data_IF_105999309914
#
_entry.id   IF_105999309914
#
_cell.length_a   1.000
_cell.length_b   1.000
_cell.length_c   1.000
_cell.angle_alpha   90.00
_cell.angle_beta   90.00
_cell.angle_gamma   90.00
#
_symmetry.space_group_name_H-M   'P 1'
#
loop_
_entity.id
_entity.type
_entity.pdbx_description
1 polymer ?
#
# COMPACT_ATOMS: atom_id res chain seq x y z
N UNK A 1 -29.69 4.84 21.35
CA UNK A 1 -28.43 4.90 20.61
C UNK A 1 -28.48 6.23 20.03
N UNK A 2 -27.80 7.54 19.96
CA UNK A 2 -27.51 8.67 19.68
C UNK A 2 -27.35 8.80 18.01
N UNK A 3 -27.98 9.16 17.59
CA UNK A 3 -27.67 9.53 15.70
C UNK A 3 -26.08 10.34 15.24
N UNK A 4 -26.14 11.05 16.54
CA UNK A 4 -24.43 11.28 16.43
C UNK A 4 -23.16 10.51 16.48
N UNK A 5 -23.38 9.92 17.16
CA UNK A 5 -22.01 8.46 17.53
C UNK A 5 -22.45 7.77 16.47
N UNK A 6 -22.99 7.56 15.62
CA UNK A 6 -23.22 6.45 14.23
C UNK A 6 -22.87 7.60 13.35
N UNK A 7 -22.74 8.60 13.12
CA UNK A 7 -22.44 9.08 11.85
C UNK A 7 -20.74 9.87 12.16
N UNK A 8 -20.33 9.83 13.39
CA UNK A 8 -18.76 9.93 13.87
C UNK A 8 -18.07 8.62 13.62
N UNK A 9 -18.88 7.70 13.60
CA UNK A 9 -18.09 6.15 13.49
C UNK A 9 -17.82 5.84 12.23
N UNK A 10 -19.16 6.39 11.40
CA UNK A 10 -18.68 5.90 10.17
C UNK A 10 -17.91 7.16 9.30
N UNK A 11 -17.94 8.20 9.75
CA UNK A 11 -17.09 9.16 9.71
C UNK A 11 -15.42 9.11 9.85
N UNK A 12 -15.08 8.43 11.10
CA UNK A 12 -13.94 7.60 11.77
C UNK A 12 -13.62 6.15 10.64
N UNK A 13 -14.22 5.64 10.57
CA UNK A 13 -14.39 4.32 9.31
C UNK A 13 -13.84 4.84 8.16
N UNK A 14 -14.72 5.58 7.76
CA UNK A 14 -14.19 6.26 6.12
C UNK A 14 -12.95 7.03 5.98
N UNK A 15 -12.36 7.85 7.16
CA UNK A 15 -11.10 8.32 7.25
C UNK A 15 -9.87 6.95 7.79
N UNK A 16 -10.32 6.03 8.38
CA UNK A 16 -9.78 4.62 8.77
C UNK A 16 -9.10 4.15 7.22
N UNK A 17 -10.44 4.12 6.40
CA UNK A 17 -10.32 3.20 5.29
C UNK A 17 -9.44 4.10 4.44
N UNK A 18 -9.47 5.74 4.16
CA UNK A 18 -8.57 6.47 2.90
C UNK A 18 -7.08 6.29 3.69
N UNK A 19 -7.33 6.58 5.05
CA UNK A 19 -5.72 6.43 5.64
C UNK A 19 -4.68 5.25 4.92
N UNK A 20 -5.55 3.89 5.19
CA UNK A 20 -4.96 2.91 4.73
C UNK A 20 -4.84 2.37 3.33
N UNK A 21 -5.17 3.18 2.18
CA UNK A 21 -4.88 3.28 0.88
C UNK A 21 -4.12 4.19 0.99
N UNK A 22 -3.95 5.48 1.47
CA UNK A 22 -2.67 6.17 1.12
C UNK A 22 -1.47 6.02 1.51
N UNK A 23 -1.53 4.95 2.90
CA UNK A 23 -0.29 4.09 2.86
C UNK A 23 0.39 2.83 1.94
N UNK A 24 -1.08 1.98 1.68
CA UNK A 24 -1.01 1.20 0.34
C UNK A 24 -0.51 1.93 -1.00
N UNK A 25 -0.55 2.96 -1.00
CA UNK A 25 -0.72 4.00 -1.89
C UNK A 25 1.20 4.28 -2.58
N UNK A 26 1.73 4.25 -1.29
CA UNK A 26 3.29 4.75 -0.82
C UNK A 26 3.63 3.64 -1.51
N UNK A 27 4.29 3.38 -2.71
CA UNK A 27 5.46 2.52 -3.16
C UNK A 27 6.51 2.69 -3.49
N UNK A 28 7.78 1.89 -2.75
CA UNK A 28 9.14 2.25 -3.11
C UNK A 28 9.70 1.27 -4.13
N UNK A 29 10.46 1.61 -5.14
CA UNK A 29 10.89 0.19 -6.32
C UNK A 29 12.17 0.21 -5.96
N UNK A 30 12.66 -0.78 -5.60
CA UNK A 30 14.13 -1.32 -5.64
C UNK A 30 14.78 -1.54 -6.78
N UNK A 31 15.61 -1.56 -7.29
CA UNK A 31 16.11 -2.57 -8.17
C UNK A 31 17.61 -3.16 -7.89
N UNK A 32 17.75 -4.37 -8.39
CA UNK A 32 19.47 -4.85 -8.44
C UNK A 32 19.67 -5.91 -9.40
N UNK A 33 21.01 -6.01 -9.81
CA UNK A 33 21.41 -6.92 -10.85
C UNK A 33 21.47 -5.75 -12.16
N UNK A 34 21.64 -4.38 -11.92
CA UNK A 34 22.06 -3.95 -13.42
C UNK A 34 20.32 -3.80 -14.04
N UNK A 35 19.14 -3.85 -13.39
CA UNK A 35 18.08 -4.21 -13.52
C UNK A 35 17.34 -5.19 -13.80
N UNK A 36 18.63 -6.49 -13.89
CA UNK A 36 17.96 -7.66 -13.76
C UNK A 36 16.49 -8.28 -12.66
N UNK A 37 16.85 -7.76 -11.55
CA UNK A 37 15.40 -7.97 -10.21
C UNK A 37 14.71 -6.62 -10.39
N UNK A 38 13.53 -6.30 -10.33
CA UNK A 38 12.82 -4.89 -9.73
C UNK A 38 11.84 -5.64 -8.86
N UNK A 39 12.18 -5.21 -7.94
CA UNK A 39 10.80 -5.43 -6.86
C UNK A 39 10.29 -4.01 -6.33
N UNK A 40 8.94 -4.11 -6.41
CA UNK A 40 7.73 -2.84 -5.64
C UNK A 40 7.14 -3.56 -4.29
N UNK A 41 7.88 -2.63 -3.14
CA UNK A 41 7.38 -2.56 -1.94
C UNK A 41 6.15 -1.37 -1.51
N UNK A 42 5.36 -1.89 -0.64
CA UNK A 42 4.76 -0.63 0.08
C UNK A 42 5.31 0.10 1.30
N UNK A 43 5.11 0.87 1.91
CA UNK A 43 5.51 1.84 3.18
C UNK A 43 5.01 0.94 4.39
N UNK A 44 4.47 -0.42 3.81
CA UNK A 44 4.29 -1.41 5.33
C UNK A 44 4.82 -2.27 4.88
N UNK A 45 6.43 -2.32 4.35
CA UNK A 45 7.09 -3.66 3.92
C UNK A 45 6.40 -5.02 3.45
N UNK A 46 5.01 -4.72 2.66
CA UNK A 46 5.15 -5.73 1.93
C UNK A 46 5.62 -5.41 0.41
N UNK A 47 5.50 -6.98 -0.24
CA UNK A 47 6.00 -7.09 -1.33
C UNK A 47 4.71 -6.95 -2.20
N UNK A 48 4.79 -6.00 -3.46
CA UNK A 48 3.61 -5.82 -4.32
C UNK A 48 4.00 -6.72 -5.43
N UNK A 49 5.01 -6.58 -6.02
CA UNK A 49 5.48 -6.96 -7.34
C UNK A 49 6.82 -7.57 -7.05
N UNK A 50 7.23 -8.59 -7.76
CA UNK A 50 8.82 -8.83 -7.91
C UNK A 50 9.00 -9.31 -9.82
N UNK A 51 9.96 -8.38 -10.33
CA UNK A 51 10.00 -8.89 -11.73
C UNK A 51 11.57 -8.79 -11.76
N UNK A 52 11.66 -9.98 -12.82
CA UNK A 52 12.90 -10.48 -13.07
C UNK A 52 12.71 -10.86 -14.31
N UNK A 53 13.88 -10.72 -15.00
CA UNK A 53 14.37 -10.91 -16.47
C UNK A 53 15.24 -12.25 -16.38
N UNK A 54 15.00 -13.11 -16.65
CA UNK A 54 15.00 -14.74 -17.07
C UNK A 54 15.82 -14.14 -18.33
N UNK A 55 17.26 -14.28 -18.38
CA UNK A 55 18.00 -14.58 -19.99
C UNK A 55 18.08 -16.30 -20.20
N UNK A 56 17.21 -16.31 -21.37
CA UNK A 56 17.95 -17.70 -21.64
C UNK A 56 18.48 -17.47 -23.34
#
# INVERSE_FOLDING_TARGET
MNKFMLRQAQELQAKLAKAQQELADITVEASSGGGAVKVTINGQMKIQSVKYRLRR
#
